data_IF_528958909648
#
_entry.id   IF_528958909648
#
_cell.length_a   1.000
_cell.length_b   1.000
_cell.length_c   1.000
_cell.angle_alpha   90.00
_cell.angle_beta   90.00
_cell.angle_gamma   90.00
#
_symmetry.space_group_name_H-M   'P 1'
#
loop_
_entity.id
_entity.type
_entity.pdbx_description
1 polymer ?
#
# COMPACT_ATOMS: atom_id res chain seq x y z
N UNK A 1 -1.71 -11.90 7.83
CA UNK A 1 -1.03 -13.30 7.18
C UNK A 1 -0.70 -13.27 6.39
N UNK A 2 -1.85 -13.19 4.97
CA UNK A 2 -1.34 -13.40 3.95
C UNK A 2 -0.27 -12.56 3.11
N UNK A 3 -0.51 -11.06 3.40
CA UNK A 3 0.75 -10.22 2.97
C UNK A 3 2.04 -10.48 3.28
N UNK A 4 1.79 -10.60 4.45
CA UNK A 4 3.33 -11.06 4.98
C UNK A 4 3.79 -12.16 3.90
N UNK A 5 3.58 -13.58 3.64
CA UNK A 5 3.67 -14.94 3.13
C UNK A 5 3.96 -14.51 1.75
N UNK A 6 3.07 -13.56 1.14
CA UNK A 6 3.05 -12.99 0.14
C UNK A 6 4.18 -12.01 -0.40
N UNK A 7 5.15 -10.85 0.74
CA UNK A 7 6.49 -10.43 0.39
C UNK A 7 7.30 -11.39 1.05
N UNK A 8 7.31 -12.60 1.36
CA UNK A 8 8.12 -13.76 1.78
C UNK A 8 8.61 -14.59 0.41
N UNK A 9 7.30 -14.65 -0.04
CA UNK A 9 7.71 -15.34 -1.96
C UNK A 9 8.03 -14.10 -2.45
N UNK A 10 7.60 -12.87 -2.80
CA UNK A 10 7.98 -12.37 -3.40
C UNK A 10 8.78 -10.85 -3.40
N UNK A 11 9.72 -10.72 -2.79
CA UNK A 11 10.55 -9.65 -2.24
C UNK A 11 10.38 -8.62 -2.93
N UNK A 12 10.35 -8.71 -3.94
CA UNK A 12 10.74 -7.52 -5.33
C UNK A 12 9.33 -6.70 -5.84
N UNK A 13 8.34 -7.72 -5.83
CA UNK A 13 7.51 -7.02 -6.37
C UNK A 13 6.41 -6.45 -6.10
N UNK A 14 5.86 -5.37 -6.74
CA UNK A 14 4.85 -4.69 -5.80
C UNK A 14 3.42 -5.64 -5.42
N UNK A 15 3.44 -5.00 -4.07
CA UNK A 15 2.11 -6.26 -3.25
C UNK A 15 0.74 -4.60 -3.30
N UNK A 16 0.31 -4.52 -3.66
CA UNK A 16 -0.91 -3.56 -3.72
C UNK A 16 -2.12 -3.94 -3.43
N UNK A 17 -2.69 -3.72 -1.75
CA UNK A 17 -3.97 -3.81 -0.97
C UNK A 17 -5.33 -2.89 -1.81
N UNK A 18 -6.39 -3.17 -2.31
CA UNK A 18 -7.41 -3.03 -2.42
C UNK A 18 -8.62 -2.79 -1.50
N UNK A 19 -9.88 -2.71 -2.30
CA UNK A 19 -10.35 -2.59 -0.99
C UNK A 19 -10.94 -3.92 0.00
N UNK A 20 -11.49 -3.80 0.86
CA UNK A 20 -11.65 -5.00 2.21
C UNK A 20 -10.67 -4.64 2.70
N UNK A 21 -9.92 -3.70 3.22
CA UNK A 21 -8.93 -3.91 3.98
C UNK A 21 -9.64 -3.38 5.03
N UNK A 22 -10.55 -2.76 5.04
CA UNK A 22 -10.99 -1.36 6.29
C UNK A 22 -11.78 -2.43 6.72
N UNK A 23 -12.30 -3.19 6.37
CA UNK A 23 -13.10 -4.48 6.85
C UNK A 23 -12.50 -5.30 7.77
N UNK A 24 -11.17 -6.14 6.73
CA UNK A 24 -10.46 -7.04 7.63
C UNK A 24 -9.25 -6.86 8.07
N UNK A 25 -8.53 -5.87 8.00
CA UNK A 25 -7.72 -5.45 9.15
C UNK A 25 -7.83 -4.40 9.92
N UNK A 26 -9.18 -3.97 10.06
CA UNK A 26 -9.60 -2.51 10.60
C UNK A 26 -8.91 -1.66 10.97
N UNK A 27 -8.45 -1.63 12.78
CA UNK A 27 -6.97 -0.82 13.23
C UNK A 27 -6.18 -1.52 12.66
N UNK A 28 -5.80 -2.32 11.96
CA UNK A 28 -4.40 -2.86 11.92
C UNK A 28 -3.90 -2.72 10.14
N UNK A 29 -4.56 -1.91 9.28
CA UNK A 29 -4.88 -1.33 8.40
C UNK A 29 -3.42 -1.16 8.01
N UNK A 30 -2.97 -0.11 8.73
CA UNK A 30 -1.38 0.76 9.03
C UNK A 30 -0.53 -0.45 9.25
N UNK A 31 -0.64 -1.82 9.72
CA UNK A 31 0.34 -2.58 9.38
C UNK A 31 0.49 -3.61 8.45
N UNK A 32 -0.59 -3.25 7.74
CA UNK A 32 -0.64 -3.77 6.38
C UNK A 32 0.28 -3.15 5.32
N UNK A 33 0.81 -2.30 5.57
CA UNK A 33 1.59 -1.11 4.64
C UNK A 33 2.93 -1.57 5.07
N UNK A 34 3.20 -2.08 5.90
CA UNK A 34 5.03 -2.78 6.10
C UNK A 34 5.04 -3.86 5.00
N UNK A 35 3.91 -4.97 4.67
CA UNK A 35 4.19 -5.75 3.47
C UNK A 35 3.86 -5.28 2.06
N UNK A 36 2.88 -4.65 2.53
CA UNK A 36 2.09 -4.13 1.08
C UNK A 36 2.85 -2.54 0.44
N UNK A 37 3.18 -2.72 -0.53
CA UNK A 37 3.86 -1.17 -1.03
C UNK A 37 3.17 -0.03 -1.83
N UNK A 38 1.93 -0.19 -1.84
CA UNK A 38 0.75 -0.29 -2.68
C UNK A 38 -0.73 -0.18 -1.97
N UNK A 39 -0.93 0.58 -2.41
CA UNK A 39 -2.60 0.47 -2.22
C UNK A 39 -3.85 1.53 -2.84
N UNK A 40 -5.10 1.07 -3.08
CA UNK A 40 -6.01 1.89 -3.89
C UNK A 40 -6.47 3.22 -2.69
N UNK A 41 -6.59 4.25 -2.80
CA UNK A 41 -7.19 5.18 -2.47
C UNK A 41 -8.49 5.57 -3.03
N UNK A 42 -9.58 6.02 -1.62
CA UNK A 42 -10.90 6.12 -1.79
C UNK A 42 -12.00 5.16 -2.75
N UNK A 43 -13.13 5.33 -3.25
CA UNK A 43 -13.99 4.52 -3.67
C UNK A 43 -13.18 3.55 -4.54
N UNK A 44 -13.51 2.27 -4.51
CA UNK A 44 -13.19 1.22 -5.28
C UNK A 44 -14.36 1.40 -6.11
N UNK A 45 -13.97 0.49 -6.99
CA UNK A 45 -14.38 0.35 -8.66
C UNK A 45 -15.76 0.31 -8.74
N UNK A 46 -16.18 -0.35 -7.75
CA UNK A 46 -17.48 -1.24 -7.52
C UNK A 46 -17.86 -0.52 -6.04
N UNK A 47 -17.64 -0.19 -4.46
CA UNK A 47 -18.21 -0.41 -3.44
C UNK A 47 -17.57 0.90 -2.94
N UNK A 48 -18.73 1.36 -2.05
CA UNK A 48 -17.64 2.11 -1.22
C UNK A 48 -16.55 2.33 -0.24
N UNK A 49 -15.59 3.04 -0.22
CA UNK A 49 -14.20 2.97 0.49
C UNK A 49 -14.04 3.51 1.75
N UNK A 50 -12.70 3.00 2.22
CA UNK A 50 -12.16 4.37 3.26
C UNK A 50 -12.32 5.66 2.32
N UNK A 51 -12.32 6.83 3.23
CA UNK A 51 -12.29 8.48 2.64
C UNK A 51 -10.84 8.32 2.26
N UNK A 52 -10.52 9.30 0.81
CA UNK A 52 -9.12 9.29 0.92
C UNK A 52 -8.44 10.08 2.05
N UNK A 53 -9.31 10.73 2.74
CA UNK A 53 -8.21 11.86 3.58
C UNK A 53 -7.64 11.18 4.98
N UNK A 54 -8.34 9.70 5.39
CA UNK A 54 -8.10 9.11 5.99
C UNK A 54 -6.99 8.09 5.57
N UNK A 55 -6.93 7.10 4.17
CA UNK A 55 -5.42 6.65 3.71
C UNK A 55 -4.51 7.69 3.55
N UNK A 56 -4.58 8.73 3.31
CA UNK A 56 -3.48 10.05 3.51
C UNK A 56 -3.12 10.23 4.91
N UNK A 57 -4.07 10.66 6.05
CA UNK A 57 -3.56 10.53 7.30
C UNK A 57 -2.79 9.24 7.69
N UNK A 58 -3.21 8.50 7.18
CA UNK A 58 -2.89 6.66 7.86
C UNK A 58 -1.16 6.43 7.00
N UNK A 59 -0.66 6.81 6.16
CA UNK A 59 0.16 6.86 5.36
C UNK A 59 1.47 8.08 5.73
N UNK A 60 0.89 9.38 6.30
CA UNK A 60 1.51 10.15 6.80
C UNK A 60 2.30 9.81 8.69
N UNK A 61 1.35 9.32 8.70
CA UNK A 61 1.61 9.13 10.39
C UNK A 61 2.43 7.75 10.34
N UNK A 62 2.57 7.14 9.68
CA UNK A 62 3.47 6.34 9.77
C UNK A 62 4.63 6.55 8.98
N UNK A 63 5.17 7.71 8.58
CA UNK A 63 6.07 7.95 7.87
C UNK A 63 6.39 7.86 6.54
N UNK A 64 5.95 7.25 5.87
CA UNK A 64 5.62 6.55 4.25
C UNK A 64 5.65 7.97 3.62
N UNK A 65 6.59 7.67 2.49
CA UNK A 65 5.93 8.52 0.91
C UNK A 65 5.06 8.71 0.18
N UNK A 66 4.18 9.25 -0.38
CA UNK A 66 3.44 8.87 -1.45
C UNK A 66 3.84 9.46 -2.76
N UNK A 67 3.67 8.62 -3.51
CA UNK A 67 3.95 8.34 -4.86
C UNK A 67 3.18 8.48 -5.85
N UNK A 68 2.50 9.08 -6.49
CA UNK A 68 2.04 9.23 -7.21
C UNK A 68 2.13 9.14 -8.48
N UNK A 69 1.55 8.61 -9.67
CA UNK A 69 2.11 8.07 -10.76
C UNK A 69 3.11 6.82 -10.71
N UNK A 70 2.76 5.74 -11.56
CA UNK A 70 3.22 4.32 -11.58
C UNK A 70 4.84 4.67 -11.23
N UNK A 71 5.55 3.54 -10.43
CA UNK A 71 7.06 3.89 -9.95
C UNK A 71 7.49 3.87 -11.66
N UNK A 72 7.95 5.23 -11.91
CA UNK A 72 9.26 5.42 -12.77
C UNK A 72 10.13 4.38 -12.34
N UNK A 73 10.59 3.32 -13.09
CA UNK A 73 11.90 2.31 -12.55
C UNK A 73 12.80 2.63 -12.21
N UNK A 74 12.51 2.76 -10.71
CA UNK A 74 14.43 2.82 -10.42
C UNK A 74 15.09 1.87 -10.96
N UNK A 75 15.48 2.43 -12.16
CA UNK A 75 17.11 1.88 -13.22
C UNK A 75 18.11 2.28 -12.07
N UNK A 76 18.75 1.03 -11.46
CA UNK A 76 19.29 1.10 -10.86
C UNK A 76 20.51 2.00 -11.51
N UNK A 77 21.01 3.73 -11.17
CA UNK A 77 22.16 4.07 -11.54
C UNK A 77 22.75 3.91 -10.53
N UNK A 78 24.04 2.90 -10.45
CA UNK A 78 24.72 2.55 -9.75
C UNK A 78 26.08 4.06 -9.28
N UNK A 79 26.74 4.00 -8.57
CA UNK A 79 27.68 5.33 -8.63
C UNK A 79 29.44 4.27 -9.39
N UNK A 80 29.34 5.36 -9.95
CA UNK A 80 31.23 5.45 -10.89
C UNK A 80 32.26 5.10 -9.65
#
# INVERSE_FOLDING_TARGET
KVLCLLRMFHPETEIRIAGGREVNLRSLQPLGLYAANSMFVSDYLTTPGQAADLDFAMVRDLGFEIVIGGAEGSLCSGPE
#
